data_IF_989952110019
#
_entry.id   IF_989952110019
#
_cell.length_a   1.000
_cell.length_b   1.000
_cell.length_c   1.000
_cell.angle_alpha   90.00
_cell.angle_beta   90.00
_cell.angle_gamma   90.00
#
_symmetry.space_group_name_H-M   'P 1'
#
loop_
_entity.id
_entity.type
_entity.pdbx_description
1 polymer ?
#
# COMPACT_ATOMS: atom_id res chain seq x y z
N UNK A 1 -24.97 -11.41 -10.02
CA UNK A 1 -24.01 -11.99 -9.52
C UNK A 1 -24.38 -11.77 -8.34
N UNK A 2 -23.63 -12.36 -6.95
CA UNK A 2 -23.77 -13.00 -5.63
C UNK A 2 -22.66 -12.09 -4.87
N UNK A 3 -23.77 -11.58 -3.78
CA UNK A 3 -22.95 -10.74 -2.58
C UNK A 3 -22.95 -10.99 -1.00
N UNK A 4 -22.04 -11.53 -0.60
CA UNK A 4 -22.09 -12.15 1.06
C UNK A 4 -23.12 -11.01 1.88
N UNK A 5 -23.21 -9.76 1.56
CA UNK A 5 -23.55 -9.03 2.38
C UNK A 5 -25.00 -8.74 2.05
N UNK A 6 -26.08 -8.65 3.07
CA UNK A 6 -27.48 -8.38 2.98
C UNK A 6 -28.27 -6.80 2.37
N UNK A 7 -27.16 -6.09 2.15
CA UNK A 7 -27.02 -5.09 1.29
C UNK A 7 -25.73 -4.20 1.04
N UNK A 8 -25.76 -3.28 -0.23
CA UNK A 8 -25.14 -2.82 -0.59
C UNK A 8 -24.41 -1.88 0.34
N UNK A 9 -22.58 -1.89 0.03
CA UNK A 9 -22.28 -0.78 1.13
C UNK A 9 -23.11 0.78 0.30
N UNK A 10 -23.20 1.68 1.16
CA UNK A 10 -23.39 3.22 0.61
C UNK A 10 -22.65 4.50 0.41
N UNK A 11 -21.86 4.06 1.88
CA UNK A 11 -20.74 4.91 2.55
C UNK A 11 -19.16 4.55 1.92
N UNK A 12 -19.28 5.53 1.53
CA UNK A 12 -17.34 5.57 0.89
C UNK A 12 -16.49 6.34 1.71
N UNK A 13 -15.99 5.59 2.79
CA UNK A 13 -14.63 6.48 3.63
C UNK A 13 -13.32 6.02 2.88
N UNK A 14 -13.39 5.82 1.95
CA UNK A 14 -12.13 6.59 0.89
C UNK A 14 -12.54 7.74 0.44
N UNK A 15 -13.96 8.07 0.01
CA UNK A 15 -14.00 9.75 -0.32
C UNK A 15 -13.75 10.42 0.91
N UNK A 16 -13.53 10.22 2.64
CA UNK A 16 -13.67 10.76 3.29
C UNK A 16 -11.58 11.03 3.23
N UNK A 17 -11.31 9.99 3.47
CA UNK A 17 -9.96 10.28 3.26
C UNK A 17 -8.81 10.65 1.98
N UNK A 18 -9.82 10.65 0.90
CA UNK A 18 -8.96 11.76 -0.22
C UNK A 18 -9.41 13.14 0.00
N UNK A 19 -10.34 13.73 1.19
CA UNK A 19 -10.41 14.87 1.69
C UNK A 19 -9.89 15.20 2.97
N UNK A 20 -9.66 16.51 3.53
CA UNK A 20 -10.08 16.91 4.73
C UNK A 20 -8.02 17.09 4.49
N UNK A 21 -7.37 17.05 3.94
CA UNK A 21 -5.75 17.19 4.05
C UNK A 21 -5.54 15.59 4.44
N UNK A 22 -5.66 14.26 4.73
CA UNK A 22 -5.24 13.23 5.57
C UNK A 22 -4.64 12.37 4.72
N UNK A 23 -4.61 12.46 3.60
CA UNK A 23 -3.38 11.60 2.11
C UNK A 23 -2.31 12.34 2.90
N UNK A 24 -1.63 13.79 2.97
CA UNK A 24 -0.42 13.97 3.25
C UNK A 24 -0.27 13.83 4.62
N UNK A 25 -0.83 13.40 5.32
CA UNK A 25 -0.35 14.02 6.83
C UNK A 25 -0.79 12.22 7.56
N UNK A 26 -1.65 11.40 7.01
CA UNK A 26 -1.52 10.29 7.52
C UNK A 26 -0.76 9.12 8.41
N UNK A 27 0.76 9.17 7.48
CA UNK A 27 1.77 8.79 8.07
C UNK A 27 1.75 9.36 9.75
N UNK A 28 1.36 10.78 10.18
CA UNK A 28 1.86 11.29 11.59
C UNK A 28 1.01 10.52 12.54
N UNK A 29 -0.45 9.54 11.58
CA UNK A 29 -1.08 9.18 13.20
C UNK A 29 -0.06 8.05 13.94
N UNK A 30 -0.53 8.32 15.21
CA UNK A 30 -0.32 6.89 16.10
C UNK A 30 -0.50 5.59 15.49
N UNK A 31 0.01 4.20 15.50
CA UNK A 31 -0.35 2.84 14.99
C UNK A 31 -1.66 2.91 15.90
N UNK A 32 -2.26 3.35 16.52
CA UNK A 32 -3.95 2.32 17.52
C UNK A 32 -4.90 3.75 16.51
N UNK A 33 -4.71 5.01 15.98
CA UNK A 33 -5.09 5.26 15.38
C UNK A 33 -5.57 5.10 13.65
N UNK A 34 -4.02 4.59 13.14
CA UNK A 34 -4.24 3.72 11.92
C UNK A 34 -4.66 3.01 11.83
N UNK A 35 -4.59 1.85 13.03
CA UNK A 35 -4.83 0.91 13.23
C UNK A 35 -6.60 0.67 12.95
N UNK A 36 -7.52 1.61 13.86
CA UNK A 36 -8.93 1.57 13.95
C UNK A 36 -8.86 2.13 12.82
N UNK A 37 -8.72 3.20 12.40
CA UNK A 37 -9.36 4.17 10.55
C UNK A 37 -8.98 2.67 9.79
N UNK A 38 -8.57 2.00 9.44
CA UNK A 38 -8.21 0.99 8.72
C UNK A 38 -9.26 -0.18 8.78
N UNK A 39 -8.92 -0.55 9.88
CA UNK A 39 -10.04 -1.55 10.25
C UNK A 39 -11.70 -1.21 10.04
N UNK A 40 -11.88 0.17 10.50
CA UNK A 40 -13.13 0.85 9.87
C UNK A 40 -13.70 0.63 8.54
N UNK A 41 -12.60 0.99 7.44
CA UNK A 41 -12.43 1.22 6.40
C UNK A 41 -12.55 -0.10 5.71
N UNK A 42 -12.04 -0.71 6.13
CA UNK A 42 -12.09 -2.12 5.45
C UNK A 42 -13.57 -3.42 5.76
N UNK A 43 -14.19 -2.88 7.28
CA UNK A 43 -15.45 -3.13 7.37
C UNK A 43 -16.34 -2.53 6.48
N UNK A 44 -16.50 -1.36 6.34
CA UNK A 44 -17.70 -0.95 5.44
C UNK A 44 -16.90 -1.29 3.84
N UNK A 45 -15.83 -0.86 3.54
CA UNK A 45 -15.57 -1.30 1.79
C UNK A 45 -15.97 0.06 1.08
N UNK A 46 -15.64 0.06 0.08
CA UNK A 46 -16.11 1.07 -1.13
C UNK A 46 -17.49 0.23 -1.50
N UNK A 47 -19.04 1.42 -2.01
CA UNK A 47 -20.00 1.19 -2.79
C UNK A 47 -19.49 0.91 -4.61
N UNK A 48 -20.00 0.14 -5.43
CA UNK A 48 -19.75 0.07 -6.46
C UNK A 48 -20.46 1.86 -6.82
N UNK A 49 -20.37 2.05 -8.34
CA UNK A 49 -20.98 3.79 -8.59
C UNK A 49 -21.91 3.43 -9.40
N UNK A 50 -22.80 4.23 -8.96
CA UNK A 50 -23.95 4.41 -9.59
C UNK A 50 -24.49 4.15 -11.12
N UNK A 51 -23.32 4.82 -11.68
CA UNK A 51 -22.94 4.52 -13.29
C UNK A 51 -22.93 2.86 -13.86
N UNK A 52 -21.74 2.05 -12.85
CA UNK A 52 -21.77 0.72 -13.18
C UNK A 52 -22.57 0.09 -12.95
N UNK A 53 -23.60 0.23 -11.59
CA UNK A 53 -24.96 -0.15 -11.13
C UNK A 53 -25.95 -0.46 -11.73
N UNK A 54 -26.10 1.27 -12.70
CA UNK A 54 -27.14 1.06 -13.32
C UNK A 54 -26.96 0.61 -14.92
N UNK A 55 -25.74 0.66 -15.15
CA UNK A 55 -25.42 -0.18 -16.34
C UNK A 55 -25.73 -1.88 -16.46
N UNK A 56 -25.30 -2.15 -15.09
CA UNK A 56 -25.16 -3.65 -15.01
C UNK A 56 -27.01 -4.13 -14.88
N UNK A 57 -28.20 -3.30 -13.92
CA UNK A 57 -28.77 -3.28 -14.07
C UNK A 57 -30.20 -3.06 -15.20
N UNK A 58 -29.30 -2.39 -16.62
CA UNK A 58 -30.55 -2.32 -17.30
C UNK A 58 -29.84 -3.88 -18.49
N UNK A 59 -29.35 -4.80 -18.00
CA UNK A 59 -28.55 -5.71 -19.22
C UNK A 59 -29.92 -7.01 -18.71
N UNK A 60 -30.61 -7.66 -19.55
CA UNK A 60 -31.29 -8.55 -19.58
C UNK A 60 -30.36 -9.63 -19.31
N UNK A 61 -31.30 -10.53 -17.88
CA UNK A 61 -30.57 -11.21 -17.16
C UNK A 61 -30.03 -11.29 -16.17
N UNK A 62 -29.22 -9.67 -15.87
CA UNK A 62 -28.66 -9.54 -14.49
C UNK A 62 -29.40 -9.81 -13.40
N UNK A 63 -29.03 -10.85 -12.57
CA UNK A 63 -29.82 -10.69 -10.92
C UNK A 63 -28.77 -10.47 -10.31
N UNK A 64 -29.23 -9.58 -9.49
CA UNK A 64 -28.38 -9.24 -7.76
C UNK A 64 -29.13 -10.14 -6.78
N UNK A 65 -27.91 -10.88 -6.02
CA UNK A 65 -28.59 -12.19 -5.02
C UNK A 65 -27.87 -11.46 -3.60
N UNK A 66 -27.97 -10.73 -2.78
CA UNK A 66 -28.09 -10.24 -1.88
C UNK A 66 -27.85 -10.83 -0.31
N UNK A 67 -26.67 -11.12 0.43
CA UNK A 67 -26.73 -12.01 1.62
C UNK A 67 -26.85 -13.37 0.97
N UNK A 68 -25.92 -13.79 0.14
CA UNK A 68 -25.69 -14.72 -0.98
C UNK A 68 -23.92 -15.10 -0.80
N UNK A 69 -23.46 -15.38 0.17
CA UNK A 69 -22.13 -16.26 0.77
C UNK A 69 -22.46 -17.76 0.10
N UNK A 70 -21.17 -17.50 -0.90
CA UNK A 70 -21.17 -19.54 -1.63
C UNK A 70 -20.48 -20.21 -0.92
N UNK A 71 -21.43 -21.52 0.12
CA UNK A 71 -21.02 -22.06 0.74
C UNK A 71 -20.28 -23.36 0.45
N UNK A 72 -21.00 -23.71 -1.16
CA UNK A 72 -19.75 -24.61 -1.50
C UNK A 72 -20.09 -24.20 -3.26
N UNK A 73 -18.94 -25.00 -3.80
CA UNK A 73 -19.00 -24.75 -5.32
C UNK A 73 -18.40 -26.19 -5.80
N UNK A 74 -19.25 -26.89 -6.72
CA UNK A 74 -18.72 -28.26 -7.39
C UNK A 74 -18.83 -28.23 -8.68
N UNK A 75 -18.36 -29.09 -9.39
CA UNK A 75 -18.64 -29.11 -10.96
C UNK A 75 -19.47 -30.52 -10.96
N UNK A 76 -20.68 -30.59 -11.75
CA UNK A 76 -21.71 -31.40 -11.66
C UNK A 76 -22.30 -31.52 -13.11
N UNK A 77 -22.24 -32.23 -13.91
CA UNK A 77 -22.59 -32.69 -15.13
C UNK A 77 -22.03 -32.11 -16.45
N UNK A 78 -20.91 -31.12 -16.05
CA UNK A 78 -20.57 -29.86 -16.74
C UNK A 78 -20.80 -28.48 -16.67
N UNK A 79 -21.78 -28.33 -15.20
CA UNK A 79 -21.83 -27.36 -15.08
C UNK A 79 -21.55 -26.88 -13.60
N UNK A 80 -21.07 -25.58 -13.20
CA UNK A 80 -20.70 -25.05 -11.98
C UNK A 80 -21.81 -25.34 -11.04
N UNK A 81 -22.32 -26.03 -10.27
CA UNK A 81 -23.41 -26.05 -8.79
C UNK A 81 -22.74 -24.92 -7.82
N UNK A 82 -23.20 -24.06 -7.37
CA UNK A 82 -23.05 -23.16 -6.69
C UNK A 82 -24.15 -23.14 -5.19
N UNK A 83 -24.03 -23.49 -3.99
CA UNK A 83 -24.95 -23.65 -3.04
C UNK A 83 -24.55 -22.40 -2.10
N UNK A 84 -25.82 -21.56 -1.83
CA UNK A 84 -25.76 -20.52 -0.85
C UNK A 84 -27.20 -20.89 0.20
N UNK A 85 -27.43 -19.78 0.89
CA UNK A 85 -28.45 -20.09 1.56
C UNK A 85 -29.72 -19.74 0.91
N UNK A 86 -29.61 -19.32 0.01
CA UNK A 86 -30.93 -19.08 -0.55
C UNK A 86 -31.41 -19.99 -1.91
N UNK A 87 -30.15 -21.26 -1.61
CA UNK A 87 -30.49 -22.59 -2.59
C UNK A 87 -29.54 -22.70 -3.58
N UNK A 88 -29.23 -23.62 -4.44
CA UNK A 88 -28.65 -24.24 -5.59
C UNK A 88 -28.52 -23.33 -6.39
N UNK A 89 -27.66 -23.01 -7.41
CA UNK A 89 -27.46 -22.12 -8.47
C UNK A 89 -26.39 -22.65 -9.41
N UNK A 90 -27.28 -22.93 -11.02
CA UNK A 90 -26.45 -23.44 -11.85
C UNK A 90 -25.91 -22.56 -12.86
N UNK A 91 -24.54 -22.54 -13.67
CA UNK A 91 -23.33 -22.04 -13.93
C UNK A 91 -22.61 -22.47 -14.83
N UNK A 92 -22.35 -21.90 -16.42
CA UNK A 92 -21.60 -22.29 -17.03
C UNK A 92 -20.39 -22.51 -16.80
N UNK A 93 -19.79 -20.84 -16.76
CA UNK A 93 -18.82 -20.16 -16.11
C UNK A 93 -18.96 -18.97 -14.85
N UNK A 94 -17.70 -19.25 -14.12
CA UNK A 94 -17.97 -18.13 -13.01
C UNK A 94 -16.59 -17.23 -13.28
N UNK A 95 -17.08 -15.71 -12.97
CA UNK A 95 -16.74 -14.71 -12.59
C UNK A 95 -16.06 -14.39 -11.22
N UNK A 96 -14.82 -14.79 -10.44
CA UNK A 96 -14.65 -14.19 -9.34
C UNK A 96 -13.62 -13.23 -8.68
N UNK A 97 -14.81 -12.15 -8.24
CA UNK A 97 -14.43 -10.64 -8.05
C UNK A 97 -14.06 -10.85 -6.11
N UNK A 98 -13.39 -11.55 -5.98
CA UNK A 98 -13.07 -11.94 -4.20
C UNK A 98 -12.58 -10.81 -3.61
N UNK A 99 -11.73 -9.89 -4.31
CA UNK A 99 -10.64 -8.63 -3.81
C UNK A 99 -9.57 -9.52 -3.98
N UNK A 100 -8.60 -8.68 -3.01
CA UNK A 100 -7.05 -9.18 -3.11
C UNK A 100 -6.95 -8.82 -1.55
N UNK A 101 -5.52 -10.05 -1.48
CA UNK A 101 -5.09 -10.53 0.31
C UNK A 101 -3.50 -9.40 -0.11
N UNK A 102 -3.15 -8.77 0.96
CA UNK A 102 -1.56 -8.05 1.23
C UNK A 102 -0.63 -9.32 1.78
N UNK A 103 0.00 -10.05 1.38
CA UNK A 103 0.57 -10.54 2.39
C UNK A 103 2.21 -11.05 1.29
N UNK A 104 3.28 -10.60 2.01
CA UNK A 104 4.75 -11.08 1.42
C UNK A 104 4.73 -12.68 1.02
N UNK A 105 4.65 -13.31 1.35
CA UNK A 105 4.51 -14.52 1.75
C UNK A 105 3.73 -15.31 0.63
N UNK A 106 3.36 -14.61 0.15
CA UNK A 106 2.21 -14.81 -1.12
C UNK A 106 3.29 -14.69 -2.71
N UNK A 107 4.30 -13.61 -2.14
CA UNK A 107 5.22 -12.98 -3.49
C UNK A 107 6.26 -14.33 -3.79
N UNK A 108 6.75 -14.88 -4.91
CA UNK A 108 7.80 -15.65 -4.63
C UNK A 108 9.30 -14.88 -4.95
N UNK A 109 8.97 -13.44 -5.44
CA UNK A 109 10.26 -12.78 -5.52
C UNK A 109 10.79 -12.64 -4.28
N UNK A 110 9.96 -12.94 -2.96
CA UNK A 110 10.24 -12.18 -1.70
C UNK A 110 10.17 -13.72 -0.50
N UNK A 111 10.40 -14.80 -1.51
CA UNK A 111 10.09 -16.09 -0.58
C UNK A 111 11.21 -16.01 0.72
N UNK A 112 12.49 -15.06 -0.13
CA UNK A 112 13.51 -15.56 0.92
C UNK A 112 13.48 -14.22 2.11
N UNK A 113 12.52 -13.66 1.92
CA UNK A 113 12.55 -12.43 2.79
C UNK A 113 11.38 -12.39 3.65
N UNK A 114 10.66 -13.43 3.07
CA UNK A 114 9.10 -13.08 3.84
C UNK A 114 8.74 -13.00 5.04
N UNK A 115 9.36 -13.70 5.90
CA UNK A 115 9.85 -14.47 7.53
C UNK A 115 10.79 -13.20 8.14
N UNK A 116 11.13 -12.42 7.16
CA UNK A 116 12.58 -11.14 8.00
C UNK A 116 11.24 -9.60 7.96
N UNK A 117 10.22 -9.75 6.88
CA UNK A 117 9.97 -8.56 6.55
C UNK A 117 8.95 -8.18 7.87
N UNK A 118 8.88 -7.19 8.58
CA UNK A 118 8.07 -6.90 9.53
C UNK A 118 6.47 -6.72 9.03
N UNK A 119 5.70 -7.72 9.89
CA UNK A 119 4.15 -6.76 9.60
C UNK A 119 3.25 -6.29 10.76
N UNK A 120 2.66 -5.61 10.42
CA UNK A 120 1.37 -5.13 11.79
C UNK A 120 1.57 -5.78 12.85
N UNK A 121 1.10 -6.88 12.92
CA UNK A 121 0.99 -8.00 13.84
C UNK A 121 2.04 -8.25 14.91
N UNK A 122 3.32 -8.05 14.41
CA UNK A 122 4.68 -7.76 14.53
C UNK A 122 4.90 -6.73 15.89
N UNK A 123 4.49 -5.26 15.13
CA UNK A 123 4.46 -3.82 15.89
C UNK A 123 3.63 -3.55 16.57
N UNK A 124 2.19 -3.96 16.53
CA UNK A 124 0.92 -3.41 17.58
C UNK A 124 0.27 -4.24 17.58
N UNK A 125 0.24 -4.59 18.72
CA UNK A 125 -1.34 -5.40 19.48
C UNK A 125 -2.77 -4.74 19.67
N UNK A 126 -3.46 -5.10 19.05
CA UNK A 126 -4.67 -4.06 19.40
C UNK A 126 -5.68 -4.43 20.62
N UNK A 127 -5.73 -3.72 20.86
CA UNK A 127 -6.75 -4.37 22.66
C UNK A 127 -8.15 -5.24 22.14
N UNK A 128 -8.34 -6.26 23.20
CA UNK A 128 -8.99 -7.65 22.76
C UNK A 128 -10.49 -7.66 22.20
N UNK A 129 -10.41 -8.26 21.14
CA UNK A 129 -11.62 -7.98 20.08
C UNK A 129 -11.41 -6.73 19.44
N UNK A 130 -10.58 -6.33 18.52
CA UNK A 130 -10.31 -5.29 18.07
C UNK A 130 -8.94 -6.12 16.75
N UNK A 131 -8.49 -7.32 17.14
CA UNK A 131 -7.65 -8.09 16.28
C UNK A 131 -8.27 -8.22 14.62
N UNK A 132 -7.69 -8.04 13.88
CA UNK A 132 -8.13 -7.99 12.69
C UNK A 132 -6.87 -8.48 11.56
N UNK A 133 -7.26 -9.87 11.42
CA UNK A 133 -5.95 -10.60 10.36
C UNK A 133 -5.47 -10.33 9.32
N UNK A 134 -6.42 -9.11 8.72
CA UNK A 134 -6.33 -8.66 7.32
C UNK A 134 -5.10 -7.53 7.62
N UNK A 135 -5.22 -6.84 8.20
CA UNK A 135 -4.65 -5.75 8.81
C UNK A 135 -3.06 -6.12 9.34
N UNK A 136 -3.05 -7.61 10.46
CA UNK A 136 -1.93 -7.66 11.27
C UNK A 136 -0.91 -8.64 10.17
N UNK A 137 -1.49 -8.99 8.58
CA UNK A 137 -0.72 -9.72 7.46
C UNK A 137 0.00 -8.00 6.80
N UNK A 138 -0.27 -7.17 6.55
CA UNK A 138 0.30 -6.24 6.11
C UNK A 138 1.68 -5.89 6.26
N UNK A 139 2.51 -6.09 5.61
CA UNK A 139 4.00 -5.13 5.89
C UNK A 139 3.99 -3.94 6.80
N UNK A 140 4.73 -3.56 7.96
CA UNK A 140 5.09 -2.46 8.32
C UNK A 140 5.97 -2.22 7.70
N UNK A 141 5.58 -0.60 7.42
CA UNK A 141 6.82 0.10 6.53
C UNK A 141 7.24 1.31 7.12
N UNK A 142 8.60 1.78 6.95
CA UNK A 142 8.94 3.07 6.74
C UNK A 142 8.20 4.29 6.63
N UNK A 143 9.07 5.54 6.75
CA UNK A 143 8.26 6.49 6.53
C UNK A 143 8.42 7.20 5.78
N UNK A 144 9.45 6.51 4.26
CA UNK A 144 9.77 6.98 2.67
C UNK A 144 9.20 5.28 2.35
N UNK A 145 8.56 4.36 2.65
CA UNK A 145 8.31 3.16 2.25
C UNK A 145 8.99 1.88 2.16
N UNK A 146 9.93 2.00 3.38
CA UNK A 146 11.14 1.08 3.17
C UNK A 146 10.29 -0.37 3.71
N UNK A 147 10.82 -1.26 3.49
CA UNK A 147 10.55 -2.92 4.36
C UNK A 147 11.35 -2.67 5.37
N UNK A 148 10.26 -3.00 6.69
CA UNK A 148 11.37 -2.60 7.88
C UNK A 148 11.49 -4.44 8.18
N UNK A 149 12.58 -4.44 8.79
CA UNK A 149 13.23 -6.16 9.68
C UNK A 149 12.56 -6.16 10.52
N UNK A 150 11.71 -7.78 10.36
CA UNK A 150 11.13 -8.16 11.68
C UNK A 150 12.08 -8.08 13.00
N UNK A 151 13.36 -8.39 12.94
CA UNK A 151 14.43 -8.71 13.84
C UNK A 151 15.72 -7.39 13.59
N UNK A 152 16.68 -6.75 14.39
CA UNK A 152 17.61 -6.21 14.46
C UNK A 152 18.41 -6.54 12.71
N UNK A 153 18.57 -8.09 12.71
CA UNK A 153 19.81 -8.86 12.15
C UNK A 153 19.23 -8.72 10.82
N UNK A 154 17.62 -8.57 10.19
CA UNK A 154 17.40 -8.97 9.45
C UNK A 154 17.51 -7.68 8.39
N UNK A 155 18.03 -6.56 9.30
CA UNK A 155 18.35 -5.49 8.53
C UNK A 155 18.64 -4.93 7.31
N UNK A 156 19.84 -5.59 7.36
CA UNK A 156 21.11 -5.89 6.43
C UNK A 156 20.62 -6.57 4.66
N UNK A 157 19.66 -7.30 5.31
CA UNK A 157 19.03 -8.24 4.36
C UNK A 157 17.54 -7.18 3.18
N UNK A 158 17.02 -6.11 3.93
CA UNK A 158 16.03 -5.54 3.83
C UNK A 158 16.30 -4.06 3.28
N UNK A 159 17.82 -3.54 3.29
CA UNK A 159 18.11 -2.62 2.83
C UNK A 159 17.99 -2.33 1.42
N UNK A 160 17.27 -0.76 0.92
CA UNK A 160 17.27 -0.78 -0.54
C UNK A 160 15.84 -1.23 -1.51
N UNK A 161 15.23 -2.17 -0.15
CA UNK A 161 13.97 -2.73 -0.73
C UNK A 161 12.84 -1.82 -0.40
N UNK A 162 11.96 -1.05 -1.22
CA UNK A 162 10.57 -0.46 -1.24
C UNK A 162 9.38 -0.76 -1.29
N UNK A 163 7.89 -0.74 -0.86
CA UNK A 163 7.24 -1.51 -0.91
C UNK A 163 6.12 -0.25 -1.38
N UNK A 164 6.04 -0.10 -2.71
CA UNK A 164 5.13 1.26 -2.83
C UNK A 164 3.90 0.86 -3.57
N UNK A 165 3.06 0.11 -2.84
CA UNK A 165 1.86 -0.77 -3.95
C UNK A 165 0.77 -0.86 -2.30
N UNK A 166 -0.34 -1.38 -2.69
CA UNK A 166 -1.49 -1.54 -1.59
C UNK A 166 -1.02 -2.03 -0.25
N UNK A 167 0.22 -2.65 -0.11
CA UNK A 167 1.06 -2.98 1.22
C UNK A 167 1.24 -1.89 2.09
N UNK A 168 1.50 -0.68 1.79
CA UNK A 168 1.89 0.40 2.32
C UNK A 168 -0.20 1.13 2.75
N UNK A 169 -0.81 0.96 2.26
CA UNK A 169 -2.23 1.81 3.03
C UNK A 169 -2.36 1.70 4.32
N UNK A 170 -2.03 0.59 5.39
CA UNK A 170 -1.78 0.85 6.67
C UNK A 170 -1.22 1.84 7.19
N UNK A 171 -0.06 1.72 6.57
CA UNK A 171 1.02 2.88 7.07
C UNK A 171 1.39 4.08 6.79
N UNK A 172 0.67 4.58 5.34
CA UNK A 172 0.55 5.49 4.11
C UNK A 172 -0.74 6.34 4.28
N UNK A 173 -1.94 5.85 4.43
CA UNK A 173 -3.07 5.82 4.04
C UNK A 173 -3.69 5.66 2.67
N UNK A 174 -4.21 6.58 1.62
CA UNK A 174 -4.38 6.08 -0.02
C UNK A 174 -3.06 6.60 -0.63
N UNK A 175 -1.87 7.22 0.02
CA UNK A 175 -0.84 8.04 -0.77
C UNK A 175 -0.04 6.78 -1.97
N UNK A 176 -0.10 5.66 -1.67
CA UNK A 176 -0.02 4.11 -2.35
C UNK A 176 -0.79 3.26 -3.10
N UNK A 177 -1.85 3.52 -2.31
CA UNK A 177 -3.16 2.63 -2.89
C UNK A 177 -4.04 3.42 -3.64
N UNK A 178 -3.68 4.39 -4.56
CA UNK A 178 -4.59 5.49 -5.17
C UNK A 178 -3.74 6.24 -5.56
N UNK A 179 -4.16 6.77 -7.06
CA UNK A 179 -3.90 7.72 -7.66
C UNK A 179 -3.68 9.25 -7.80
N UNK A 180 -5.04 9.29 -6.52
CA UNK A 180 -4.96 11.01 -5.64
C UNK A 180 -3.78 10.77 -4.83
N UNK A 181 -3.61 9.59 -4.44
CA UNK A 181 -2.18 9.67 -3.54
C UNK A 181 -0.84 10.06 -3.84
N UNK A 182 -1.04 9.85 -5.18
CA UNK A 182 0.68 9.67 -6.22
C UNK A 182 1.65 11.21 -6.16
N UNK A 183 0.48 12.50 -5.96
CA UNK A 183 1.65 13.62 -5.70
C UNK A 183 2.28 13.99 -5.15
N UNK A 184 1.88 13.22 -3.50
CA UNK A 184 2.58 13.30 -2.29
C UNK A 184 3.15 12.46 -2.19
N UNK A 185 3.14 11.37 -2.39
CA UNK A 185 3.76 10.02 -2.33
C UNK A 185 5.19 10.01 -2.84
N UNK A 186 4.94 10.10 -4.33
CA UNK A 186 6.41 9.82 -5.10
C UNK A 186 7.34 11.38 -4.92
N UNK A 187 7.54 12.41 -3.93
CA UNK A 187 8.38 12.58 -4.08
C UNK A 187 8.69 12.02 -2.62
N UNK A 188 8.07 11.74 -1.52
CA UNK A 188 8.58 11.09 -0.33
C UNK A 188 9.41 10.00 -0.54
N UNK A 189 8.65 8.83 -1.23
CA UNK A 189 9.59 7.72 -1.97
C UNK A 189 10.81 7.90 -2.92
N UNK A 190 11.11 9.06 -3.82
CA UNK A 190 11.99 9.48 -4.33
C UNK A 190 13.58 9.71 -3.17
N UNK A 191 12.66 10.94 -2.39
CA UNK A 191 13.67 11.15 -1.54
C UNK A 191 14.36 10.29 -0.43
N UNK A 192 13.60 9.31 -0.23
CA UNK A 192 13.98 7.99 0.66
C UNK A 192 15.13 7.23 -0.34
N UNK A 193 14.85 6.88 -1.24
CA UNK A 193 15.32 6.05 -2.40
C UNK A 193 16.87 6.45 -2.35
N UNK A 194 17.22 8.28 -2.91
CA UNK A 194 17.61 9.35 -3.05
C UNK A 194 18.96 9.02 -1.62
N UNK A 195 18.10 9.36 -0.76
CA UNK A 195 18.80 9.47 0.86
C UNK A 195 19.36 8.28 1.22
N UNK A 196 19.43 6.72 0.89
CA UNK A 196 19.79 5.57 1.18
C UNK A 196 20.93 5.66 0.23
N UNK A 197 20.18 5.70 -1.21
CA UNK A 197 22.04 5.41 -2.18
C UNK A 197 22.79 6.49 -1.64
N UNK A 198 23.25 7.74 -1.35
CA UNK A 198 24.05 8.91 -0.87
C UNK A 198 24.24 8.49 0.56
N UNK A 199 24.19 7.85 1.31
CA UNK A 199 24.05 7.40 2.28
C UNK A 199 25.29 6.24 1.98
N UNK A 200 24.82 5.46 1.28
CA UNK A 200 25.89 4.36 0.86
C UNK A 200 27.14 4.60 -0.15
N UNK A 201 27.42 5.96 -0.42
CA UNK A 201 28.45 6.45 -1.03
C UNK A 201 28.84 7.25 -0.23
N UNK A 202 28.54 7.56 0.89
CA UNK A 202 28.81 8.74 1.90
C UNK A 202 30.40 9.07 1.72
N UNK A 203 31.21 7.93 2.19
CA UNK A 203 32.79 7.96 2.42
C UNK A 203 33.10 8.48 1.34
N UNK A 204 32.96 7.78 0.07
CA UNK A 204 33.26 8.36 -1.45
C UNK A 204 33.40 9.73 -1.64
N UNK A 205 31.60 9.92 -1.12
CA UNK A 205 31.50 11.43 -1.57
C UNK A 205 31.95 12.29 -0.40
N UNK A 206 32.27 11.82 1.08
CA UNK A 206 32.97 12.97 1.47
C UNK A 206 34.19 12.94 1.45
N UNK A 207 35.13 11.91 1.26
CA UNK A 207 36.67 11.96 0.68
C UNK A 207 37.00 12.80 -0.68
N UNK A 208 35.77 12.32 -1.65
CA UNK A 208 35.65 13.44 -2.74
C UNK A 208 35.98 15.11 -2.39
N UNK A 209 34.82 15.26 -1.28
CA UNK A 209 34.75 16.95 -0.67
C UNK A 209 35.97 16.92 -0.51
N UNK A 210 36.65 16.58 0.53
CA UNK A 210 37.77 16.56 1.00
C UNK A 210 39.50 17.29 0.23
N UNK A 211 39.24 16.30 -0.64
CA UNK A 211 40.02 16.31 -1.61
C UNK A 211 39.97 17.50 -2.72
N UNK A 212 38.93 18.26 -2.90
CA UNK A 212 38.53 18.79 -3.71
C UNK A 212 39.39 20.24 -3.16
N UNK A 213 40.11 20.91 -4.41
CA UNK A 213 40.78 21.94 -4.65
C UNK A 213 40.85 22.54 -5.44
N UNK A 214 39.82 22.69 -6.71
CA UNK A 214 39.73 23.26 -7.78
C UNK A 214 39.74 25.04 -7.18
N UNK A 215 40.55 25.88 -8.19
CA UNK A 215 40.76 27.12 -7.55
C UNK A 215 39.63 28.39 -8.50
N UNK A 216 38.38 28.88 -7.61
CA UNK A 216 37.47 29.20 -8.09
C UNK A 216 38.37 30.80 -8.07
N UNK A 217 38.38 31.47 -7.16
CA UNK A 217 38.86 32.41 -7.23
C UNK A 217 40.55 32.24 -7.39
N UNK A 218 40.93 33.24 -8.61
CA UNK A 218 42.34 33.42 -9.01
C UNK A 218 42.28 34.63 -9.24
N UNK A 219 42.00 35.33 -8.23
CA UNK A 219 42.11 36.98 -8.28
C UNK A 219 44.07 37.03 -7.44
N UNK A 220 44.57 38.05 -7.71
CA UNK A 220 46.41 38.49 -7.30
C UNK A 220 45.96 39.42 -6.44
N UNK A 221 46.52 39.43 -5.32
CA UNK A 221 47.01 40.66 -4.53
C UNK A 221 47.85 40.52 -3.84
N UNK A 222 48.57 41.95 -3.88
CA UNK A 222 48.11 42.87 -4.40
C UNK A 222 47.93 42.72 -6.00
N UNK A 223 47.54 43.91 -6.54
CA UNK A 223 47.06 44.04 -8.01
C UNK A 223 48.30 44.25 -8.82
N UNK A 224 48.53 43.38 -9.89
CA UNK A 224 49.50 43.72 -10.69
C UNK A 224 49.87 45.20 -11.45
N UNK A 225 50.81 45.81 -10.97
CA UNK A 225 51.01 47.19 -11.54
C UNK A 225 50.87 47.13 -12.78
N UNK A 226 50.33 48.18 -13.78
CA UNK A 226 50.30 47.56 -14.91
C UNK A 226 51.59 48.64 -15.84
N UNK A 227 52.47 48.12 -16.48
CA UNK A 227 53.50 48.57 -17.11
C UNK A 227 53.22 49.99 -17.84
N UNK A 228 53.26 50.97 -17.33
CA UNK A 228 52.61 52.12 -18.43
C UNK A 228 53.41 52.33 -19.55
N UNK A 229 53.18 51.89 -20.88
CA UNK A 229 53.99 52.21 -21.74
C UNK A 229 54.09 53.73 -22.31
#
# INVERSE_FOLDING_TARGET
MFVRRSALPRINPFRHMEQAGIIPRFLTLPDADKYRMMASFFAHNQPPTNDTFQRACAHAGFALHLGAPWLEVAERDGEVVVRTPQGEHRFDFLAVATGLVTDPQLRPELAALSGRIACWGDRYQPPPGQANPVLDAHPYLGPGFELLPRTPEDAALLHGLFAFNYSALINHGPSAAALSGLKVALPRLARAVADQLFLDDRQAIVDSYLAYDQPEFVGQWPQPTQAVA
#
